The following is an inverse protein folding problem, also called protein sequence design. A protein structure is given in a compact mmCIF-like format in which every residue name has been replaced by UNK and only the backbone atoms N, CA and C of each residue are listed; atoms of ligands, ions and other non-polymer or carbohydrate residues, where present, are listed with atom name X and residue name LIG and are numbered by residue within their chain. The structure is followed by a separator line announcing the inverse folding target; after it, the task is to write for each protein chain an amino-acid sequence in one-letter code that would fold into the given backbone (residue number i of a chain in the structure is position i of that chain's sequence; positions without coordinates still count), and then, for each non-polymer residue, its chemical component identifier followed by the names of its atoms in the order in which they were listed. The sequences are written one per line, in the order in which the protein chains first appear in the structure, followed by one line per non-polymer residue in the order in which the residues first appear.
data_IF_949167780438
#
_entry.id   IF_949167780438
#
_cell.length_a   1.000
_cell.length_b   1.000
_cell.length_c   1.000
_cell.angle_alpha   90.00
_cell.angle_beta   90.00
_cell.angle_gamma   90.00
#
_symmetry.space_group_name_H-M   'P 1'
#
loop_
_entity.id
_entity.type
_entity.pdbx_description
1 polymer ?
#
# COMPACT_ATOMS: atom_id res chain seq x y z
N UNK A 1 -6.36 4.08 -8.11
CA UNK A 1 -6.85 5.59 -8.87
C UNK A 1 -6.90 6.68 -8.46
N UNK A 2 -8.06 7.29 -7.75
CA UNK A 2 -8.57 8.23 -6.82
C UNK A 2 -7.18 8.87 -5.78
N UNK A 3 -6.77 7.92 -5.26
CA UNK A 3 -5.16 8.20 -4.68
C UNK A 3 -4.35 8.66 -5.00
N UNK A 4 -4.13 8.12 -6.16
CA UNK A 4 -3.05 8.47 -7.40
C UNK A 4 -3.10 9.90 -8.03
N UNK A 5 -4.42 10.24 -8.74
CA UNK A 5 -5.00 11.02 -9.46
C UNK A 5 -4.45 12.21 -8.41
N UNK A 6 -5.68 12.97 -7.18
CA UNK A 6 -5.97 13.92 -6.76
C UNK A 6 -4.56 14.40 -6.02
N UNK A 7 -3.54 14.03 -5.98
CA UNK A 7 -1.96 14.57 -6.09
C UNK A 7 -1.88 15.17 -7.05
N UNK A 8 -2.60 15.41 -7.95
CA UNK A 8 -1.67 16.43 -8.94
C UNK A 8 -2.17 17.66 -9.00
N UNK A 9 -3.65 17.99 -8.32
CA UNK A 9 -4.19 19.43 -8.16
C UNK A 9 -5.09 19.51 -9.06
N UNK A 10 -5.40 18.97 -10.19
CA UNK A 10 -6.19 19.06 -10.95
C UNK A 10 -7.99 18.30 -10.84
N UNK A 11 -8.57 19.06 -11.35
CA UNK A 11 -9.85 18.77 -11.02
C UNK A 11 -10.16 17.84 -11.77
N UNK A 12 -10.59 16.06 -11.12
CA UNK A 12 -10.72 15.20 -11.68
C UNK A 12 -12.08 14.47 -11.24
N UNK A 13 -12.68 14.07 -12.61
CA UNK A 13 -13.84 14.02 -12.60
C UNK A 13 -14.36 11.96 -12.97
N UNK A 14 -14.30 11.59 -12.00
CA UNK A 14 -14.88 10.18 -12.04
C UNK A 14 -16.04 9.69 -12.79
N UNK A 15 -15.98 7.95 -12.73
CA UNK A 15 -17.51 8.36 -13.89
C UNK A 15 -17.94 6.49 -12.94
N UNK A 16 -19.17 6.99 -13.23
CA UNK A 16 -19.89 5.28 -13.38
C UNK A 16 -20.60 5.19 -13.96
N UNK A 17 -22.07 4.21 -14.07
CA UNK A 17 -23.17 4.09 -14.95
C UNK A 17 -23.79 3.05 -14.11
N UNK A 18 -25.33 3.21 -14.63
CA UNK A 18 -26.76 2.92 -14.01
C UNK A 18 -26.81 1.30 -14.31
N UNK A 19 -25.69 0.96 -15.35
CA UNK A 19 -25.38 -0.37 -16.25
C UNK A 19 -25.09 -1.45 -14.51
N UNK A 20 -25.91 -2.69 -14.69
CA UNK A 20 -25.47 -3.55 -13.91
C UNK A 20 -24.09 -4.59 -14.24
N UNK A 21 -23.97 -5.12 -15.47
CA UNK A 21 -22.70 -5.71 -15.13
C UNK A 21 -21.66 -5.22 -16.66
N UNK A 22 -21.41 -4.49 -17.20
CA UNK A 22 -20.63 -3.65 -18.01
C UNK A 22 -21.62 -2.60 -18.52
N UNK A 23 -20.45 -1.35 -19.22
CA UNK A 23 -20.96 -0.19 -19.93
C UNK A 23 -21.79 -0.63 -20.84
N UNK A 24 -23.14 0.44 -21.02
CA UNK A 24 -23.76 -0.17 -22.03
C UNK A 24 -24.97 -1.74 -22.08
N UNK A 25 -25.19 -2.19 -21.40
CA UNK A 25 -25.75 -2.98 -20.69
C UNK A 25 -27.25 -2.37 -20.41
N UNK A 26 -28.27 -2.14 -21.74
CA UNK A 26 -29.12 -1.54 -21.53
C UNK A 26 -30.65 -2.45 -21.02
N UNK A 27 -30.00 -3.65 -21.16
CA UNK A 27 -31.42 -4.69 -20.29
C UNK A 27 -31.42 -4.60 -18.59
N UNK A 28 -30.41 -4.04 -17.95
CA UNK A 28 -30.79 -4.17 -16.28
C UNK A 28 -29.97 -2.98 -16.20
N UNK A 29 -30.22 -2.74 -15.08
CA UNK A 29 -29.94 -1.67 -13.81
C UNK A 29 -29.18 -2.18 -12.73
N UNK A 30 -28.16 -1.07 -12.31
CA UNK A 30 -27.29 -1.43 -10.94
C UNK A 30 -28.11 -1.87 -10.11
N UNK A 31 -27.98 -2.75 -8.84
CA UNK A 31 -28.62 -2.14 -7.44
C UNK A 31 -28.46 -1.00 -6.93
N UNK A 32 -29.51 -0.02 -6.49
CA UNK A 32 -28.99 1.12 -5.88
C UNK A 32 -28.13 1.56 -5.17
N UNK A 33 -27.92 0.19 -3.97
CA UNK A 33 -27.06 0.40 -2.94
C UNK A 33 -25.63 0.36 -3.68
N UNK A 34 -25.16 0.23 -4.87
CA UNK A 34 -24.11 -0.72 -5.33
C UNK A 34 -23.81 1.13 -6.21
N UNK A 35 -24.63 2.31 -6.32
CA UNK A 35 -24.64 3.34 -7.40
C UNK A 35 -24.34 4.18 -5.75
N UNK A 36 -25.06 4.07 -4.97
CA UNK A 36 -24.65 4.73 -3.92
C UNK A 36 -23.23 4.53 -3.03
N UNK A 37 -22.75 3.42 -3.50
CA UNK A 37 -21.56 3.07 -2.75
C UNK A 37 -20.36 3.49 -3.70
N UNK A 38 -20.96 3.43 -4.91
CA UNK A 38 -19.16 4.09 -6.01
C UNK A 38 -19.81 5.41 -5.74
N UNK A 39 -20.65 6.35 -6.06
CA UNK A 39 -20.98 7.65 -6.05
C UNK A 39 -20.42 8.37 -4.62
N UNK A 40 -20.69 8.01 -3.12
CA UNK A 40 -20.00 8.07 -1.90
C UNK A 40 -18.46 7.71 -1.95
N UNK A 41 -17.99 7.06 -2.28
CA UNK A 41 -16.30 6.33 -2.72
C UNK A 41 -15.81 7.71 -3.62
N UNK A 42 -16.56 8.18 -4.80
CA UNK A 42 -15.81 9.13 -5.24
C UNK A 42 -15.76 10.63 -4.08
N UNK A 43 -17.15 10.78 -3.54
CA UNK A 43 -17.29 11.80 -2.70
C UNK A 43 -16.18 11.73 -1.34
N UNK A 44 -16.31 10.66 -0.96
CA UNK A 44 -14.88 10.35 0.22
C UNK A 44 -13.85 10.37 -0.47
N UNK A 45 -13.30 10.74 -1.78
CA UNK A 45 -12.20 11.08 -1.85
C UNK A 45 -11.67 12.34 -2.51
N UNK A 46 -12.87 13.47 -2.40
CA UNK A 46 -12.87 14.55 -2.54
C UNK A 46 -12.87 14.66 -4.22
N UNK A 47 -13.56 13.55 -5.19
CA UNK A 47 -13.54 13.64 -6.46
C UNK A 47 -15.31 13.97 -6.73
N UNK A 48 -15.64 14.64 -7.63
CA UNK A 48 -16.73 14.64 -8.55
C UNK A 48 -17.01 13.40 -9.46
N UNK A 49 -18.17 12.82 -9.61
CA UNK A 49 -18.83 12.24 -10.51
C UNK A 49 -19.78 12.24 -11.44
N UNK A 50 -19.31 11.69 -12.78
CA UNK A 50 -20.38 11.67 -13.34
C UNK A 50 -21.23 10.23 -13.57
N UNK A 51 -22.67 10.18 -13.76
CA UNK A 51 -23.33 8.79 -13.60
C UNK A 51 -23.95 8.81 -15.31
N UNK A 52 -22.90 7.97 -15.85
CA UNK A 52 -23.31 7.34 -17.28
C UNK A 52 -25.26 6.34 -17.27
N UNK A 53 -25.64 7.17 -18.76
CA UNK A 53 -26.63 5.86 -19.34
C UNK A 53 -26.69 6.50 -20.73
N UNK A 54 -27.21 5.48 -21.16
CA UNK A 54 -27.29 5.26 -22.89
C UNK A 54 -28.70 5.19 -23.17
N UNK A 55 -28.48 6.31 -23.99
CA UNK A 55 -30.08 6.61 -24.49
C UNK A 55 -31.03 5.47 -25.13
N UNK A 56 -31.86 5.25 -24.81
CA UNK A 56 -33.07 4.20 -25.98
C UNK A 56 -32.85 4.47 -27.28
N UNK A 57 -32.72 3.31 -28.08
CA UNK A 57 -33.10 3.33 -29.73
C UNK A 57 -34.72 4.33 -29.92
N UNK A 58 -35.63 4.68 -29.16
CA UNK A 58 -36.47 5.12 -29.31
C UNK A 58 -36.31 6.89 -29.01
N UNK A 59 -35.25 6.88 -28.24
CA UNK A 59 -35.11 8.95 -28.12
C UNK A 59 -35.60 8.94 -26.55
N UNK A 60 -36.12 8.31 -25.87
CA UNK A 60 -36.68 8.54 -24.56
C UNK A 60 -36.30 7.80 -23.71
N UNK A 61 -35.45 8.80 -22.81
CA UNK A 61 -34.97 7.82 -21.29
C UNK A 61 -35.96 7.17 -20.75
N UNK A 62 -35.18 6.49 -19.60
CA UNK A 62 -35.89 5.38 -18.95
C UNK A 62 -36.63 5.92 -17.73
N UNK A 63 -37.23 6.14 -17.26
CA UNK A 63 -38.16 6.76 -16.12
C UNK A 63 -37.45 5.89 -14.64
N UNK A 64 -37.34 4.56 -14.99
CA UNK A 64 -36.34 3.45 -13.82
C UNK A 64 -35.17 3.83 -13.34
N UNK A 65 -34.80 4.59 -14.68
CA UNK A 65 -33.01 4.60 -15.11
C UNK A 65 -32.63 6.32 -14.24
N UNK A 66 -33.37 7.33 -14.39
CA UNK A 66 -33.54 8.28 -14.06
C UNK A 66 -34.03 8.43 -12.71
N UNK A 67 -35.21 7.59 -12.10
CA UNK A 67 -35.50 7.65 -10.43
C UNK A 67 -33.91 6.78 -10.09
N UNK A 68 -33.00 5.79 -10.19
CA UNK A 68 -32.02 5.63 -9.79
C UNK A 68 -30.92 6.39 -9.87
N UNK A 69 -30.67 6.48 -10.82
CA UNK A 69 -29.69 8.68 -10.95
C UNK A 69 -29.98 9.28 -9.98
N UNK A 70 -31.49 10.15 -9.69
CA UNK A 70 -31.91 10.97 -9.04
C UNK A 70 -31.74 10.64 -7.50
N UNK A 71 -31.58 8.94 -7.17
CA UNK A 71 -31.40 8.69 -5.98
C UNK A 71 -30.06 9.05 -5.62
N UNK A 72 -28.87 8.90 -6.52
CA UNK A 72 -27.64 8.87 -6.02
C UNK A 72 -27.39 10.53 -5.85
N UNK A 73 -27.65 11.55 -6.58
CA UNK A 73 -27.99 13.12 -6.57
C UNK A 73 -28.23 13.50 -5.94
N UNK A 74 -29.80 13.02 -5.27
CA UNK A 74 -30.42 13.32 -3.72
C UNK A 74 -29.12 13.31 -3.09
N UNK A 75 -28.35 12.19 -2.77
CA UNK A 75 -27.67 11.95 -1.13
C UNK A 75 -26.46 12.86 -1.99
N UNK A 76 -25.98 12.64 -3.01
CA UNK A 76 -24.74 13.88 -3.33
C UNK A 76 -25.20 15.58 -2.99
N UNK A 77 -26.00 15.60 -3.15
CA UNK A 77 -27.05 17.24 -3.09
C UNK A 77 -27.10 17.43 -1.55
N UNK A 78 -27.12 16.01 -0.37
CA UNK A 78 -27.50 16.17 1.32
C UNK A 78 -25.61 15.98 1.46
N UNK A 79 -25.51 16.02 0.87
CA UNK A 79 -23.90 15.60 0.95
C UNK A 79 -22.75 16.93 0.90
N UNK A 80 -23.73 17.99 0.24
CA UNK A 80 -22.97 18.92 -0.22
C UNK A 80 -22.21 20.02 0.79
N UNK A 81 -23.26 20.13 2.54
CA UNK A 81 -22.52 21.35 3.42
C UNK A 81 -21.40 20.49 3.81
N UNK A 82 -20.75 18.73 4.04
CA UNK A 82 -19.64 18.08 4.40
C UNK A 82 -18.17 18.23 3.20
N UNK A 83 -18.83 19.10 2.36
CA UNK A 83 -17.90 18.96 0.81
C UNK A 83 -17.28 20.45 0.80
N UNK A 84 -18.24 21.30 1.02
CA UNK A 84 -17.87 23.06 0.87
C UNK A 84 -16.91 22.86 1.29
N UNK A 85 -15.95 23.86 0.66
CA UNK A 85 -14.12 24.45 1.13
C UNK A 85 -13.44 22.91 1.87
N UNK A 86 -14.14 22.03 1.84
CA UNK A 86 -13.72 20.57 2.24
C UNK A 86 -11.90 20.10 1.62
N UNK A 87 -11.52 19.46 1.96
CA UNK A 87 -9.73 19.55 1.33
C UNK A 87 -9.20 17.71 1.93
N UNK A 88 -9.15 17.09 1.20
CA UNK A 88 -8.68 15.89 1.50
C UNK A 88 -7.03 15.77 2.02
N UNK A 89 -7.03 15.28 3.23
CA UNK A 89 -5.38 15.07 3.90
C UNK A 89 -5.35 14.28 4.06
N UNK A 90 -3.80 14.01 3.43
CA UNK A 90 -3.14 12.47 3.21
C UNK A 90 -2.34 12.71 4.39
N UNK A 91 -1.77 11.64 5.19
CA UNK A 91 -0.92 11.66 6.58
C UNK A 91 0.07 10.70 5.67
N UNK A 92 0.09 9.68 4.69
CA UNK A 92 0.72 8.43 3.98
C UNK A 92 1.42 8.89 2.56
N UNK A 93 2.59 9.30 2.32
CA UNK A 93 2.45 9.12 1.03
C UNK A 93 3.05 7.66 0.59
N UNK A 94 2.59 7.14 -0.43
CA UNK A 94 3.47 5.73 -0.87
C UNK A 94 3.89 5.58 -2.02
N UNK A 95 4.93 5.66 -2.13
CA UNK A 95 5.64 6.22 -3.10
C UNK A 95 5.69 4.90 -4.66
N UNK A 96 5.13 5.26 -5.74
CA UNK A 96 5.17 4.35 -6.60
C UNK A 96 5.64 4.43 -7.86
N UNK A 97 7.16 3.98 -8.41
CA UNK A 97 7.35 4.40 -9.68
C UNK A 97 5.70 4.05 -10.86
N UNK A 98 5.92 5.78 -11.76
CA UNK A 98 4.49 5.72 -12.80
C UNK A 98 5.43 4.59 -13.74
N UNK A 99 6.51 3.79 -14.09
CA UNK A 99 6.38 2.88 -15.17
C UNK A 99 5.99 1.94 -15.20
N UNK A 100 5.63 1.52 -13.76
CA UNK A 100 4.88 0.27 -13.37
C UNK A 100 3.22 0.40 -14.22
N UNK A 101 2.55 1.66 -14.59
CA UNK A 101 1.07 1.85 -15.15
C UNK A 101 0.06 1.27 -14.42
N UNK A 102 -0.37 0.36 -14.72
CA UNK A 102 -1.84 0.30 -14.20
C UNK A 102 -1.43 -1.68 -13.34
N UNK A 103 -0.43 -1.77 -13.27
CA UNK A 103 0.18 -2.65 -12.79
C UNK A 103 1.24 -2.86 -11.71
N UNK A 104 0.98 -2.00 -10.61
CA UNK A 104 1.65 -1.45 -9.36
C UNK A 104 2.57 -2.25 -8.69
N UNK A 105 2.34 -3.76 -9.34
CA UNK A 105 2.93 -4.63 -8.53
C UNK A 105 2.14 -5.73 -7.04
N UNK A 106 2.57 -6.59 -6.68
CA UNK A 106 1.88 -7.04 -5.49
C UNK A 106 2.44 -6.19 -4.17
N UNK A 107 3.81 -5.67 -4.07
CA UNK A 107 4.48 -4.75 -2.79
C UNK A 107 3.33 -3.80 -2.34
N UNK A 108 3.08 -3.02 -3.63
CA UNK A 108 2.22 -1.16 -3.89
C UNK A 108 0.69 -2.12 -3.65
N UNK A 109 0.18 -2.95 -4.05
CA UNK A 109 -1.24 -3.57 -3.77
C UNK A 109 -1.45 -3.79 -2.28
N UNK A 110 -0.41 -4.24 -1.50
CA UNK A 110 -0.30 -4.94 -0.54
C UNK A 110 -0.32 -3.72 0.56
N UNK A 111 0.49 -2.82 0.62
CA UNK A 111 0.42 -1.37 1.00
C UNK A 111 -0.05 -0.52 1.24
N UNK A 112 -0.95 -0.72 -0.07
CA UNK A 112 -2.42 0.02 -0.28
C UNK A 112 -3.42 -0.88 0.73
N UNK A 113 -3.68 -1.92 0.68
CA UNK A 113 -4.80 -2.91 1.48
C UNK A 113 -4.42 -2.64 2.88
N UNK A 114 -3.06 -2.78 2.89
CA UNK A 114 -3.19 -2.43 4.69
C UNK A 114 -3.37 -1.21 5.29
N UNK A 115 -3.14 0.26 4.20
CA UNK A 115 -3.21 1.53 4.59
C UNK A 115 -4.88 1.58 4.40
N UNK A 116 -5.37 1.00 3.66
CA UNK A 116 -7.04 1.08 3.79
C UNK A 116 -8.00 0.29 4.89
N UNK A 117 -6.94 -0.82 5.29
CA UNK A 117 -7.25 -1.84 6.43
C UNK A 117 -7.33 -0.95 8.11
N UNK A 118 -6.25 -0.23 7.46
CA UNK A 118 -5.57 0.81 8.69
C UNK A 118 -6.29 2.43 9.28
N UNK A 119 -7.88 2.27 8.06
CA UNK A 119 -8.40 3.71 7.61
C UNK A 119 -7.34 5.04 7.33
N UNK A 120 -6.27 4.60 7.08
CA UNK A 120 -5.25 5.78 7.13
C UNK A 120 -5.37 6.83 5.94
N UNK A 121 -5.26 7.73 5.88
CA UNK A 121 -5.20 8.55 4.83
C UNK A 121 -3.69 8.43 3.94
N UNK A 122 -4.06 8.60 2.61
CA UNK A 122 -2.90 8.11 2.01
C UNK A 122 -2.53 8.64 0.48
N UNK A 123 -2.09 9.11 -0.42
CA UNK A 123 -1.46 9.36 -1.36
C UNK A 123 -0.47 8.15 -2.32
N UNK A 124 -0.69 7.89 -3.53
CA UNK A 124 -0.06 7.11 -4.41
C UNK A 124 0.89 8.39 -5.12
N UNK A 125 2.15 8.50 -4.87
CA UNK A 125 2.76 9.29 -5.50
C UNK A 125 4.19 9.02 -6.29
N UNK A 126 4.53 9.76 -7.67
CA UNK A 126 5.73 9.49 -8.39
C UNK A 126 7.24 9.75 -7.03
N UNK A 127 7.98 8.93 -7.83
CA UNK A 127 9.53 9.51 -6.93
C UNK A 127 9.58 10.93 -6.65
N UNK A 128 9.23 11.40 -7.91
CA UNK A 128 9.53 12.97 -7.76
C UNK A 128 8.96 14.02 -6.79
N UNK A 129 7.53 13.12 -6.57
CA UNK A 129 6.81 14.36 -5.67
C UNK A 129 6.72 14.76 -4.59
N UNK A 130 7.05 15.92 -4.22
CA UNK A 130 7.06 16.77 -2.74
C UNK A 130 6.35 15.80 -1.65
N UNK A 131 7.80 15.65 -0.50
CA UNK A 131 6.97 14.62 0.31
C UNK A 131 6.90 15.29 1.62
N UNK A 132 6.55 16.90 1.94
CA UNK A 132 6.85 17.76 2.94
C UNK A 132 5.81 17.53 4.01
N UNK A 133 4.80 17.38 3.00
CA UNK A 133 3.22 17.49 3.57
C UNK A 133 2.86 16.08 4.33
N UNK A 134 3.73 15.18 4.12
CA UNK A 134 3.26 14.30 4.80
C UNK A 134 4.07 13.19 6.10
N UNK A 135 3.55 13.04 7.20
CA UNK A 135 3.98 12.19 8.30
C UNK A 135 5.07 11.05 7.98
N UNK A 136 4.52 10.30 7.12
CA UNK A 136 5.12 8.77 6.68
C UNK A 136 5.45 8.99 4.94
N UNK A 137 6.28 8.59 4.66
CA UNK A 137 6.33 8.11 3.43
C UNK A 137 6.55 6.56 3.07
N UNK A 138 6.61 5.44 2.75
CA UNK A 138 6.13 3.93 2.13
C UNK A 138 6.97 3.56 0.82
N UNK A 139 8.06 2.92 0.84
CA UNK A 139 8.53 2.92 -0.44
C UNK A 139 8.28 1.06 -0.66
N UNK A 140 8.10 0.72 -1.34
CA UNK A 140 7.38 -0.73 -1.24
C UNK A 140 8.88 -1.46 -2.05
N UNK A 141 8.20 -2.71 -2.13
CA UNK A 141 9.56 -3.48 -2.93
C UNK A 141 9.33 -2.81 -4.46
N UNK A 142 8.56 -3.00 -5.16
CA UNK A 142 8.30 -2.66 -6.81
C UNK A 142 9.25 -1.27 -6.88
N UNK A 143 9.30 -0.36 -6.23
CA UNK A 143 9.28 1.26 -6.90
C UNK A 143 11.41 1.03 -6.25
N UNK A 144 12.21 1.42 -7.49
CA UNK A 144 13.90 1.10 -7.38
C UNK A 144 13.95 3.14 -6.48
N UNK A 145 14.96 2.64 -6.10
CA UNK A 145 15.52 3.66 -5.47
C UNK A 145 16.87 4.28 -5.82
N UNK A 146 16.69 5.12 -6.85
CA UNK A 146 18.16 5.53 -7.60
C UNK A 146 19.10 7.15 -6.02
N UNK A 147 19.69 7.85 -6.82
CA UNK A 147 20.44 8.61 -6.24
C UNK A 147 19.36 9.67 -5.70
N UNK A 148 18.58 10.44 -6.61
CA UNK A 148 17.71 11.69 -6.03
C UNK A 148 16.75 11.09 -5.47
N UNK A 149 15.81 9.92 -5.61
CA UNK A 149 15.37 9.61 -4.64
C UNK A 149 15.88 9.08 -2.89
N UNK A 150 17.19 8.54 -3.05
CA UNK A 150 17.48 8.51 -1.72
C UNK A 150 17.98 9.24 -1.25
N UNK A 151 18.92 10.54 -1.65
CA UNK A 151 18.75 12.23 -1.46
C UNK A 151 17.41 12.52 -0.75
N UNK A 152 16.47 12.80 -1.45
CA UNK A 152 15.54 13.04 -0.72
C UNK A 152 14.39 12.53 0.34
N UNK A 153 14.84 11.03 0.47
CA UNK A 153 13.96 10.05 1.54
C UNK A 153 15.15 10.72 2.92
N UNK A 154 16.93 10.82 2.95
CA UNK A 154 17.33 10.77 3.46
C UNK A 154 17.14 12.69 4.28
N UNK A 155 16.96 13.87 3.48
CA UNK A 155 16.82 15.08 3.73
C UNK A 155 14.65 15.04 4.87
N UNK A 156 13.99 14.26 3.98
CA UNK A 156 12.82 14.24 4.64
C UNK A 156 13.38 13.32 6.20
N UNK A 157 13.69 12.43 5.97
CA UNK A 157 14.20 11.95 7.21
C UNK A 157 14.72 12.63 8.48
N UNK A 158 15.40 13.75 7.85
CA UNK A 158 16.41 14.65 8.64
C UNK A 158 15.65 15.44 9.29
N UNK A 159 14.12 16.12 8.12
CA UNK A 159 13.35 17.06 8.81
C UNK A 159 12.26 16.15 9.70
N UNK A 160 12.80 14.54 9.91
CA UNK A 160 11.73 14.66 11.37
C UNK A 160 10.65 13.62 10.44
N UNK A 161 10.59 12.96 9.41
CA UNK A 161 9.74 12.26 8.78
C UNK A 161 9.95 11.20 8.56
N UNK A 162 8.97 10.06 9.19
CA UNK A 162 9.16 8.84 8.80
C UNK A 162 9.08 8.12 7.48
N UNK A 163 9.89 6.99 7.55
CA UNK A 163 10.33 6.59 6.04
C UNK A 163 10.78 4.99 6.84
N UNK A 164 9.53 4.17 5.79
CA UNK A 164 9.44 2.78 5.65
C UNK A 164 9.87 2.43 4.58
N UNK A 165 10.92 1.78 4.35
CA UNK A 165 10.95 1.04 2.92
C UNK A 165 11.07 -0.32 3.34
N UNK A 166 10.39 -0.87 2.10
CA UNK A 166 10.42 -2.63 1.86
C UNK A 166 11.29 -3.00 1.32
N UNK A 167 11.91 -4.40 1.63
CA UNK A 167 12.84 -5.41 0.58
C UNK A 167 14.05 -4.37 -0.19
N UNK A 168 13.83 -4.63 -1.21
CA UNK A 168 14.82 -3.95 -2.33
C UNK A 168 14.99 -2.25 -2.33
N UNK A 169 14.03 -1.93 -1.61
CA UNK A 169 14.09 -0.44 -1.41
C UNK A 169 14.86 0.18 -0.37
N UNK A 170 15.26 -0.61 0.47
CA UNK A 170 16.60 -0.73 1.44
C UNK A 170 17.82 0.01 0.84
N UNK A 171 17.85 -0.73 -0.40
CA UNK A 171 19.30 -0.87 -1.26
C UNK A 171 18.75 0.57 -2.87
N UNK A 172 19.28 1.64 -2.41
CA UNK A 172 19.88 2.48 -3.63
C UNK A 172 20.53 1.95 -4.60
N UNK A 173 20.24 1.76 -5.86
CA UNK A 173 20.87 1.55 -7.15
C UNK A 173 20.50 0.06 -6.93
N UNK A 174 20.13 -0.69 -6.19
CA UNK A 174 20.41 -2.15 -5.77
C UNK A 174 21.57 -2.55 -5.39
N UNK A 175 22.48 -1.69 -4.70
CA UNK A 175 23.89 -2.56 -3.77
C UNK A 175 24.40 -1.50 -2.86
N UNK A 176 23.65 -0.03 -2.41
CA UNK A 176 24.11 1.13 -1.04
C UNK A 176 23.24 0.95 -0.66
N UNK A 177 23.10 1.22 0.80
CA UNK A 177 21.91 1.42 1.90
C UNK A 177 21.44 2.67 1.29
N UNK A 178 20.01 2.91 1.04
CA UNK A 178 19.65 3.63 0.90
C UNK A 178 19.26 5.22 1.54
N UNK A 179 19.11 4.71 2.96
CA UNK A 179 19.97 5.35 4.41
C UNK A 179 21.00 4.99 4.91
N UNK A 180 22.04 5.43 4.88
CA UNK A 180 23.10 4.80 5.41
C UNK A 180 23.03 5.39 6.81
N UNK A 181 22.19 5.82 7.59
CA UNK A 181 22.22 6.49 9.25
C UNK A 181 21.33 5.48 9.64
N UNK A 182 20.80 4.42 9.61
CA UNK A 182 20.24 3.23 9.63
C UNK A 182 21.12 2.67 10.68
N UNK A 183 20.27 2.29 11.94
CA UNK A 183 21.46 1.45 12.51
C UNK A 183 21.29 -0.14 12.62
N UNK A 184 21.74 0.00 11.41
CA UNK A 184 22.19 -1.41 10.53
C UNK A 184 23.32 -2.02 9.93
N UNK A 185 24.00 -3.15 9.81
CA UNK A 185 25.14 -3.42 9.53
C UNK A 185 24.67 -4.82 8.53
N UNK A 186 25.69 -4.73 7.78
CA UNK A 186 25.38 -5.84 6.93
C UNK A 186 24.34 -6.20 5.81
N UNK A 187 23.73 -5.14 5.67
CA UNK A 187 22.32 -5.61 5.26
C UNK A 187 22.33 -5.89 3.61
N UNK A 188 22.21 -7.33 3.64
CA UNK A 188 22.58 -7.93 2.34
C UNK A 188 21.32 -9.18 1.62
N UNK A 189 21.48 -9.63 0.81
CA UNK A 189 20.46 -10.39 -0.10
C UNK A 189 20.78 -12.31 0.97
N UNK A 190 19.58 -12.10 1.95
CA UNK A 190 19.66 -13.73 2.46
C UNK A 190 19.66 -14.62 1.48
N UNK A 191 20.37 -15.95 2.18
CA UNK A 191 20.46 -17.08 1.58
C UNK A 191 19.21 -17.56 1.18
N UNK A 192 18.91 -18.21 0.03
CA UNK A 192 17.65 -18.89 -0.80
C UNK A 192 17.04 -19.49 0.73
N UNK A 193 15.56 -20.18 0.24
CA UNK A 193 15.01 -21.19 0.80
C UNK A 193 14.21 -20.32 1.90
N UNK A 194 13.62 -21.13 2.81
CA UNK A 194 12.28 -20.63 4.08
C UNK A 194 13.23 -20.12 5.02
N UNK A 195 12.55 -19.09 5.76
CA UNK A 195 12.80 -18.83 7.39
C UNK A 195 11.49 -18.67 7.70
N UNK A 196 11.56 -18.44 9.27
CA UNK A 196 10.74 -17.81 10.00
C UNK A 196 10.37 -16.18 10.66
N UNK A 197 9.78 -16.09 10.56
CA UNK A 197 10.05 -14.49 11.24
C UNK A 197 9.45 -14.71 12.63
N UNK A 198 9.82 -14.64 13.91
CA UNK A 198 9.59 -14.20 15.13
C UNK A 198 8.98 -13.11 15.57
N UNK A 199 7.99 -12.45 15.44
CA UNK A 199 7.57 -10.90 15.83
C UNK A 199 7.75 -10.84 17.27
N UNK A 200 7.82 -9.57 17.93
CA UNK A 200 8.00 -9.20 19.13
C UNK A 200 7.34 -7.86 19.33
N UNK A 201 5.88 -7.67 20.02
CA UNK A 201 5.04 -6.60 20.15
C UNK A 201 4.50 -6.15 18.84
N UNK A 202 4.46 -7.04 18.31
CA UNK A 202 3.24 -6.16 16.53
C UNK A 202 2.26 -6.67 16.91
N UNK A 203 1.36 -6.25 16.90
CA UNK A 203 -0.42 -6.52 17.02
C UNK A 203 -0.50 -6.93 15.89
N UNK A 204 -1.63 -8.00 16.37
CA UNK A 204 -1.82 -9.26 15.21
C UNK A 204 -1.38 -10.01 14.96
N UNK A 205 0.50 -10.06 15.37
CA UNK A 205 1.34 -11.27 14.70
C UNK A 205 1.32 -12.09 16.04
N UNK A 206 1.56 -13.48 16.33
CA UNK A 206 0.81 -14.11 17.54
C UNK A 206 2.81 -14.38 17.69
N UNK A 207 3.30 -13.79 18.96
CA UNK A 207 4.71 -13.94 19.22
C UNK A 207 5.37 -15.40 20.15
N UNK A 208 4.56 -16.50 20.22
CA UNK A 208 4.97 -17.55 20.35
C UNK A 208 4.90 -18.57 19.48
N UNK A 209 4.63 -17.45 17.83
CA UNK A 209 4.36 -18.05 16.85
C UNK A 209 5.24 -17.71 15.57
N UNK A 210 6.41 -18.05 15.44
CA UNK A 210 7.29 -17.81 14.43
C UNK A 210 6.51 -18.03 12.57
N UNK A 211 6.15 -17.16 12.21
CA UNK A 211 5.98 -17.41 10.60
C UNK A 211 6.38 -17.12 9.64
N UNK A 212 6.52 -18.12 8.54
CA UNK A 212 7.03 -18.72 7.59
C UNK A 212 7.12 -17.76 6.59
N UNK A 213 8.30 -17.00 6.59
CA UNK A 213 8.42 -15.99 5.08
C UNK A 213 9.10 -16.99 4.00
N UNK A 214 7.84 -16.53 2.96
CA UNK A 214 8.90 -17.11 1.60
C UNK A 214 8.80 -16.21 0.68
N UNK A 215 10.04 -16.17 -0.07
CA UNK A 215 10.52 -15.63 -1.48
C UNK A 215 12.24 -14.99 -0.92
N UNK A 216 12.21 -14.18 -1.59
CA UNK A 216 13.79 -13.23 -1.61
C UNK A 216 13.55 -12.22 -0.57
N UNK A 217 14.38 -12.25 0.22
CA UNK A 217 14.56 -11.26 1.71
C UNK A 217 15.88 -10.54 1.77
N UNK A 218 16.54 -9.46 2.24
CA UNK A 218 17.65 -8.54 2.75
C UNK A 218 17.51 -9.20 4.55
N UNK A 219 18.59 -9.20 4.57
CA UNK A 219 19.09 -9.52 6.19
C UNK A 219 20.22 -8.72 6.28
N UNK A 220 20.40 -7.91 7.87
CA UNK A 220 20.94 -6.82 8.41
C UNK A 220 21.39 -7.27 9.81
N UNK A 221 21.91 -7.12 10.34
CA UNK A 221 22.03 -6.74 11.92
C UNK A 221 21.79 -5.58 12.36
N UNK A 222 20.99 -5.42 13.46
CA UNK A 222 20.56 -4.59 14.08
C UNK A 222 21.85 -3.94 15.24
N UNK A 223 22.09 -2.81 15.22
CA UNK A 223 23.05 -2.11 15.60
C UNK A 223 22.43 -1.54 17.07
N UNK A 224 22.87 -0.58 18.25
CA UNK A 224 22.47 -0.11 19.09
C UNK A 224 21.83 1.06 18.72
N UNK A 225 20.70 1.08 19.41
CA UNK A 225 19.55 2.69 18.33
C UNK A 225 18.90 1.51 17.53
N UNK A 226 18.72 0.92 17.30
CA UNK A 226 17.64 -0.21 16.03
C UNK A 226 16.57 -0.68 17.29
N UNK A 227 15.25 -0.65 16.93
CA UNK A 227 13.95 -1.14 17.45
C UNK A 227 13.99 -2.38 16.29
N UNK A 228 13.53 -3.92 17.23
CA UNK A 228 13.62 -5.00 16.05
C UNK A 228 12.29 -5.55 16.35
N UNK A 229 11.20 -5.09 15.45
CA UNK A 229 9.98 -5.89 15.39
C UNK A 229 9.88 -7.34 15.05
N UNK A 230 10.47 -7.69 14.49
CA UNK A 230 10.89 -9.33 14.36
C UNK A 230 12.36 -9.80 13.74
N UNK A 231 12.58 -11.28 14.35
CA UNK A 231 13.99 -12.02 13.96
C UNK A 231 14.02 -12.83 12.87
N UNK A 232 15.03 -13.14 12.17
CA UNK A 232 14.71 -14.06 11.38
C UNK A 232 14.72 -15.46 12.06
N UNK A 233 14.04 -16.59 11.81
CA UNK A 233 14.13 -17.92 12.91
C UNK A 233 14.79 -18.66 11.26
N UNK A 234 15.93 -19.36 11.49
CA UNK A 234 16.23 -20.82 10.85
C UNK A 234 15.32 -21.74 11.03
N UNK A 235 14.81 -22.31 9.57
CA UNK A 235 14.37 -24.01 9.92
C UNK A 235 15.30 -24.68 10.74
N UNK A 236 14.74 -25.72 11.39
CA UNK A 236 15.34 -27.24 12.20
C UNK A 236 16.22 -27.77 10.51
N UNK A 237 15.61 -27.68 9.50
CA UNK A 237 16.48 -28.42 8.51
C UNK A 237 16.11 -27.50 7.36
N UNK A 238 17.30 -27.48 6.17
CA UNK A 238 17.35 -26.80 4.88
C UNK A 238 16.20 -27.57 3.78
N UNK A 239 15.43 -27.40 3.27
CA UNK A 239 14.81 -27.89 2.23
C UNK A 239 16.31 -28.06 0.65
N UNK A 240 16.72 -29.47 0.70
CA UNK A 240 17.36 -29.47 -0.19
C UNK A 240 16.76 -30.64 -0.90
N UNK A 241 16.28 -30.60 -2.17
CA UNK A 241 16.11 -31.47 -3.30
C UNK A 241 15.46 -33.15 -2.92
N UNK A 242 15.94 -33.68 -2.04
CA UNK A 242 15.15 -35.05 -2.08
C UNK A 242 14.36 -35.43 -0.71
N UNK A 243 14.08 -34.74 0.18
CA UNK A 243 13.71 -34.41 1.68
C UNK A 243 12.04 -34.31 1.23
N UNK A 244 11.32 -35.07 0.23
CA UNK A 244 9.84 -34.69 -0.03
C UNK A 244 8.89 -34.63 0.67
N UNK A 245 9.25 -35.09 1.88
CA UNK A 245 8.35 -35.90 3.36
C UNK A 245 8.05 -34.87 4.48
N UNK A 246 8.83 -33.74 4.65
CA UNK A 246 8.63 -33.07 5.94
C UNK A 246 8.92 -31.83 5.52
N UNK A 247 6.91 -31.71 6.42
CA UNK A 247 6.56 -30.59 6.53
C UNK A 247 7.89 -29.64 7.43
N UNK A 248 7.87 -28.22 6.91
CA UNK A 248 8.82 -27.21 7.67
C UNK A 248 8.41 -27.03 9.12
N UNK A 249 9.10 -27.95 9.91
CA UNK A 249 8.58 -27.84 11.15
C UNK A 249 9.51 -26.37 12.43
N UNK A 250 8.24 -25.85 12.58
CA UNK A 250 8.22 -24.58 12.94
C UNK A 250 9.11 -24.34 14.42
N UNK A 251 10.47 -24.00 14.62
CA UNK A 251 11.04 -24.10 15.44
C UNK A 251 11.28 -23.23 16.57
N UNK A 252 11.34 -23.48 17.93
CA UNK A 252 10.91 -23.68 19.50
C UNK A 252 11.11 -22.03 19.53
N UNK A 253 10.71 -20.94 19.82
CA UNK A 253 10.95 -20.02 20.45
C UNK A 253 11.96 -19.41 21.23
N UNK A 254 12.27 -20.31 21.84
CA UNK A 254 13.37 -19.96 22.87
C UNK A 254 15.04 -20.62 22.27
N UNK A 255 15.04 -20.79 20.98
CA UNK A 255 16.46 -20.91 20.52
C UNK A 255 17.04 -19.94 19.37
N UNK A 256 17.26 -18.64 20.29
CA UNK A 256 17.76 -18.10 18.95
C UNK A 256 18.96 -18.57 18.22
N UNK A 257 19.16 -18.81 16.68
CA UNK A 257 20.59 -18.74 16.07
C UNK A 257 21.38 -17.92 16.60
N UNK A 258 22.64 -18.42 16.77
CA UNK A 258 24.15 -17.39 17.07
C UNK A 258 24.55 -16.37 16.11
N UNK A 259 23.84 -16.67 15.02
CA UNK A 259 23.72 -15.41 13.77
C UNK A 259 22.46 -14.38 13.79
N UNK A 260 22.61 -13.02 14.63
CA UNK A 260 21.70 -12.12 14.56
C UNK A 260 21.14 -11.76 12.77
N UNK A 261 20.52 -11.85 12.76
CA UNK A 261 19.65 -11.34 11.45
C UNK A 261 18.44 -10.82 11.84
N UNK A 262 17.97 -9.63 11.70
CA UNK A 262 17.44 -8.51 12.36
C UNK A 262 16.27 -8.13 10.59
N UNK A 263 15.24 -7.65 10.49
CA UNK A 263 14.90 -6.79 9.60
C UNK A 263 14.76 -5.77 10.67
N UNK A 264 14.98 -4.15 10.54
CA UNK A 264 14.75 -3.43 11.16
C UNK A 264 13.59 -2.76 10.36
N UNK A 265 12.98 -2.14 10.78
CA UNK A 265 11.51 -1.02 10.37
C UNK A 265 11.86 -0.06 11.22
N UNK A 266 12.65 1.10 11.01
CA UNK A 266 12.73 2.05 12.42
C UNK A 266 11.83 3.21 12.19
N UNK A 267 10.52 3.15 13.00
CA UNK A 267 9.75 3.96 13.28
C UNK A 267 9.85 5.45 14.59
N UNK A 268 10.21 6.93 14.36
CA UNK A 268 10.54 7.59 15.41
C UNK A 268 8.93 7.61 15.96
N UNK A 269 9.27 7.93 17.77
CA UNK A 269 7.80 8.52 18.33
C UNK A 269 7.52 9.49 17.92
#
# INVERSE_FOLDING_TARGET
MARFVRPLGLPVLSHTGRFHERWGDNAALKPRAALHYETSQMLSHGLTGGIGDVLHPRGVPSRAAYELIGSAYRHIEACAPFLEGGRVVSEVAVVVDPALGDNPGASTMGAVRALQQLRAQFDVVPPTADLGGYRAVVVPESTPVDDDLAERLGAYRRAGGAVLLVGPALLRNGTEPTLPELPVEGLAPAPAGEVFLACAGVPGAPEDFPVVSHGARLAARALPGAEVLARIVAPYFPRSGTASAATPTRPRPTRPTRRPSSSATGWPR
#
